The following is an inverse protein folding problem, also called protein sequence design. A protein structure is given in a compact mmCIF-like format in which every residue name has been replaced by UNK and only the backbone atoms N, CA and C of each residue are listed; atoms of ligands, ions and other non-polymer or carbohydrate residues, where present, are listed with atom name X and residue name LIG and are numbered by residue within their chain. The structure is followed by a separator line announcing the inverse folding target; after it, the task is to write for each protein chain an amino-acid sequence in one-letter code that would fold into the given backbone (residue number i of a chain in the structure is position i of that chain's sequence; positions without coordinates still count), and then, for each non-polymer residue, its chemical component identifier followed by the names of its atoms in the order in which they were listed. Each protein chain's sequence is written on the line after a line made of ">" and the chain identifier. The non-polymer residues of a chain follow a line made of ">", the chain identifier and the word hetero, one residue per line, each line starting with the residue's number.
data_IF_917795977907
#
_entry.id   IF_917795977907
#
_cell.length_a   1.000
_cell.length_b   1.000
_cell.length_c   1.000
_cell.angle_alpha   90.00
_cell.angle_beta   90.00
_cell.angle_gamma   90.00
#
_symmetry.space_group_name_H-M   'P 1'
#
loop_
_entity.id
_entity.type
_entity.pdbx_description
1 polymer ?
#
# COMPACT_ATOMS: atom_id res chain seq x y z
N UNK A 1 7.15 -1.78 7.92
CA UNK A 1 6.78 -2.43 7.07
C UNK A 1 5.32 -1.83 6.43
N UNK A 2 4.93 -0.84 5.47
CA UNK A 2 4.15 0.08 5.32
C UNK A 2 2.37 -0.42 5.67
N UNK A 3 2.12 -1.92 4.99
CA UNK A 3 0.79 -2.79 5.52
C UNK A 3 1.01 -2.95 6.92
N UNK A 4 1.78 -3.48 7.98
CA UNK A 4 2.19 -3.91 8.71
C UNK A 4 1.46 -2.67 10.05
N UNK A 5 2.18 -1.47 10.02
CA UNK A 5 2.04 -0.64 10.72
C UNK A 5 0.64 -0.27 10.02
N UNK A 6 0.31 0.46 8.88
CA UNK A 6 -1.02 0.83 8.39
C UNK A 6 -2.52 -0.10 9.18
N UNK A 7 -2.01 -1.32 8.94
CA UNK A 7 -3.26 -2.44 10.05
C UNK A 7 -3.29 -1.90 11.29
N UNK A 8 -2.08 -1.60 12.00
CA UNK A 8 -2.07 -1.66 13.62
C UNK A 8 -2.27 -0.41 13.73
N UNK A 9 -2.01 0.54 12.97
CA UNK A 9 -2.57 2.27 12.95
C UNK A 9 -4.15 2.53 13.20
N UNK A 10 -4.73 1.24 12.27
CA UNK A 10 -6.19 1.26 11.86
C UNK A 10 -6.96 0.59 13.28
N UNK A 11 -6.36 -0.42 14.05
CA UNK A 11 -6.56 -1.18 15.09
C UNK A 11 -6.51 -0.07 15.97
N UNK A 12 -5.88 0.73 16.09
CA UNK A 12 -5.53 1.94 17.74
C UNK A 12 -6.55 3.04 16.74
N UNK A 13 -7.79 2.96 15.63
CA UNK A 13 -8.42 3.49 15.68
C UNK A 13 -8.68 5.16 14.64
N UNK A 14 -7.09 5.04 14.24
CA UNK A 14 -7.03 6.02 13.00
C UNK A 14 -7.26 5.75 11.71
N UNK A 15 -7.62 6.72 10.87
CA UNK A 15 -7.65 6.88 9.53
C UNK A 15 -6.04 6.61 9.08
N UNK A 16 -6.36 5.88 8.01
CA UNK A 16 -5.20 5.40 7.28
C UNK A 16 -5.02 5.54 6.39
N UNK A 17 -4.09 6.16 5.23
CA UNK A 17 -3.76 6.06 3.40
C UNK A 17 -2.41 5.64 3.20
N UNK A 18 -2.10 4.43 2.55
CA UNK A 18 -0.94 4.29 2.10
C UNK A 18 -0.63 5.04 0.67
N UNK A 19 0.50 5.18 0.02
CA UNK A 19 1.22 5.79 -1.01
C UNK A 19 2.45 5.01 -1.41
N UNK A 20 2.46 4.14 -2.05
CA UNK A 20 3.57 3.03 -2.02
C UNK A 20 4.27 4.19 -3.47
N UNK A 21 5.89 3.95 -3.24
CA UNK A 21 6.66 4.68 -4.19
C UNK A 21 7.70 4.30 -4.56
N UNK A 22 8.51 3.91 -5.76
CA UNK A 22 9.63 3.43 -5.96
C UNK A 22 9.22 1.82 -6.17
N UNK A 23 10.20 1.15 -5.58
CA UNK A 23 10.16 -0.33 -5.64
C UNK A 23 8.69 -1.16 -5.18
N UNK A 24 8.78 0.05 -3.87
CA UNK A 24 7.20 -0.76 -3.06
C UNK A 24 5.81 -1.19 -3.81
N UNK A 25 6.03 -0.57 -4.97
CA UNK A 25 4.44 -0.37 -5.72
C UNK A 25 4.76 -2.35 -6.64
N UNK A 26 6.14 -2.64 -6.57
CA UNK A 26 5.75 -4.48 -7.30
C UNK A 26 5.13 -5.04 -5.87
N UNK A 27 4.96 -4.64 -4.94
CA UNK A 27 3.97 -5.16 -3.81
C UNK A 27 2.67 -5.42 -4.39
N UNK A 28 2.48 -4.57 -5.05
CA UNK A 28 0.67 -5.05 -5.97
C UNK A 28 0.75 -5.87 -6.75
N UNK A 29 1.61 -6.71 -7.08
CA UNK A 29 1.92 -7.81 -8.14
C UNK A 29 1.65 -9.38 -7.09
N UNK A 30 0.45 -10.04 -7.37
CA UNK A 30 0.20 -10.82 -6.52
C UNK A 30 1.15 -11.70 -6.37
N UNK A 31 1.87 -12.17 -7.28
CA UNK A 31 3.04 -13.22 -7.10
C UNK A 31 4.01 -12.45 -6.71
N UNK A 32 4.68 -11.52 -6.12
CA UNK A 32 5.44 -10.87 -5.74
C UNK A 32 4.82 -10.50 -3.71
N UNK A 33 3.61 -10.09 -4.09
CA UNK A 33 3.20 -10.22 -2.46
C UNK A 33 3.15 -11.29 -1.82
N UNK A 34 3.01 -12.08 -2.60
CA UNK A 34 2.55 -13.99 -1.94
C UNK A 34 4.16 -14.02 -1.55
N UNK A 35 5.09 -13.62 -2.37
CA UNK A 35 6.47 -14.35 -1.78
C UNK A 35 7.11 -13.91 -0.80
N UNK A 36 6.35 -12.32 -0.04
CA UNK A 36 6.64 -12.39 1.07
C UNK A 36 6.77 -12.32 1.89
N UNK A 37 7.73 -13.30 2.99
CA UNK A 37 7.55 -13.53 4.10
C UNK A 37 8.32 -12.77 5.12
N UNK A 38 8.06 -11.89 6.11
CA UNK A 38 8.89 -11.46 6.84
C UNK A 38 9.27 -11.95 8.01
N UNK A 39 10.18 -12.22 8.44
CA UNK A 39 10.75 -13.00 9.67
C UNK A 39 10.44 -11.80 11.19
N UNK A 40 9.63 -13.40 11.91
CA UNK A 40 9.01 -12.96 12.86
C UNK A 40 7.29 -11.51 12.27
N UNK A 41 6.64 -11.48 11.31
CA UNK A 41 5.71 -11.27 11.24
C UNK A 41 4.74 -11.89 10.47
N UNK A 42 3.57 -11.94 10.25
CA UNK A 42 2.27 -12.53 9.33
C UNK A 42 3.17 -12.18 7.65
N UNK A 43 2.50 -13.51 6.95
CA UNK A 43 2.62 -13.13 5.66
C UNK A 43 2.55 -11.70 4.84
N UNK A 44 2.81 -11.16 4.08
CA UNK A 44 2.25 -9.95 3.36
C UNK A 44 1.17 -9.95 3.20
N UNK A 45 0.61 -11.38 2.38
CA UNK A 45 -0.71 -11.39 1.75
C UNK A 45 -1.51 -11.55 2.43
N UNK A 46 -1.81 -11.91 3.71
CA UNK A 46 -2.61 -11.78 4.77
C UNK A 46 -2.64 -10.69 5.18
N UNK A 47 -1.39 -10.02 5.42
CA UNK A 47 -1.72 -8.42 6.04
C UNK A 47 -2.61 -7.45 4.73
N UNK A 48 -2.32 -8.22 3.34
CA UNK A 48 -2.48 -6.79 2.58
C UNK A 48 -4.09 -7.57 2.56
N UNK A 49 -4.66 -8.72 2.94
CA UNK A 49 -6.10 -8.71 2.86
C UNK A 49 -6.81 -8.52 4.61
N UNK A 50 -6.10 -8.05 5.72
CA UNK A 50 -6.74 -7.01 6.27
C UNK A 50 -7.28 -5.75 5.79
N UNK A 51 -5.73 -4.97 5.00
CA UNK A 51 -5.83 -3.93 4.29
C UNK A 51 -7.18 -3.66 3.68
N UNK A 52 -7.45 -4.70 2.73
CA UNK A 52 -8.35 -4.58 1.85
C UNK A 52 -9.77 -4.72 2.77
N UNK A 53 -9.68 -5.76 3.58
CA UNK A 53 -10.90 -5.71 4.50
C UNK A 53 -11.64 -4.84 5.12
N UNK A 54 -10.24 -3.56 5.79
CA UNK A 54 -10.71 -2.63 6.57
C UNK A 54 -10.83 -1.30 5.32
N UNK A 55 -10.59 -1.53 4.66
CA UNK A 55 -10.87 -0.59 3.01
C UNK A 55 -9.77 0.72 3.63
N UNK A 56 -8.41 0.26 3.48
CA UNK A 56 -7.45 1.13 3.94
C UNK A 56 -6.90 1.73 2.46
N UNK A 57 -7.65 2.74 2.12
CA UNK A 57 -6.76 3.21 0.65
C UNK A 57 -5.26 2.73 0.12
N UNK A 58 -5.17 2.29 -0.86
CA UNK A 58 -3.38 2.08 -1.30
C UNK A 58 -3.92 3.02 -2.27
N UNK A 59 -2.20 3.67 -2.75
CA UNK A 59 -1.99 4.59 -3.76
C UNK A 59 -1.06 4.03 -4.38
N UNK A 60 -0.82 3.36 -6.09
CA UNK A 60 0.39 3.24 -6.13
C UNK A 60 1.21 4.51 -7.04
N UNK A 61 2.32 4.80 -6.82
CA UNK A 61 2.67 5.89 -8.25
C UNK A 61 3.17 5.40 -9.05
N UNK A 62 2.09 6.09 -10.00
CA UNK A 62 1.39 5.72 -11.53
C UNK A 62 3.26 5.43 -12.49
N UNK A 63 4.00 6.24 -12.18
CA UNK A 63 5.10 7.17 -12.95
C UNK A 63 6.19 4.91 -12.53
N UNK A 64 6.36 5.17 -11.17
CA UNK A 64 6.91 4.05 -10.83
C UNK A 64 6.60 2.87 -11.16
N UNK A 65 5.00 2.56 -10.95
CA UNK A 65 3.87 1.09 -11.59
C UNK A 65 4.69 0.96 -13.11
N UNK A 66 4.29 2.18 -13.92
CA UNK A 66 5.02 1.98 -15.37
C UNK A 66 5.99 1.47 -15.34
N UNK A 67 7.48 1.71 -14.78
CA UNK A 67 8.85 1.63 -14.81
C UNK A 67 8.94 -0.26 -14.14
N UNK A 68 7.57 -0.48 -13.55
CA UNK A 68 7.96 -2.12 -12.88
C UNK A 68 6.99 -3.06 -13.61
N UNK A 69 6.27 -2.72 -14.77
CA UNK A 69 4.93 -3.21 -15.04
C UNK A 69 3.72 -3.80 -13.80
N UNK A 70 3.76 -2.84 -13.29
CA UNK A 70 2.07 -2.82 -12.10
C UNK A 70 1.13 -2.13 -13.36
N UNK A 71 0.41 -2.92 -13.19
CA UNK A 71 -0.86 -2.98 -14.17
C UNK A 71 -2.03 -2.85 -13.31
N UNK A 72 -4.01 -2.14 -13.94
CA UNK A 72 -4.43 -1.47 -13.16
C UNK A 72 -5.14 -2.80 -12.23
N UNK A 73 -4.74 -4.49 -13.41
CA UNK A 73 -5.74 -5.74 -13.01
C UNK A 73 -4.81 -6.01 -11.60
N UNK A 74 -3.23 -5.48 -11.69
CA UNK A 74 -2.66 -5.70 -10.07
C UNK A 74 -3.35 -5.33 -9.29
N UNK A 75 -3.45 -3.73 -9.15
CA UNK A 75 -4.06 -3.07 -8.48
C UNK A 75 -5.31 -3.31 -8.14
N UNK A 76 -6.67 -3.91 -8.85
CA UNK A 76 -7.60 -4.31 -8.62
C UNK A 76 -7.96 -5.08 -8.00
N UNK A 77 -6.87 -6.14 -7.64
CA UNK A 77 -7.08 -7.12 -6.62
C UNK A 77 -6.62 -6.58 -5.20
N UNK A 78 -6.21 -5.42 -4.78
CA UNK A 78 -6.31 -5.07 -3.09
C UNK A 78 -6.77 -3.60 -3.12
N UNK A 79 -8.12 -3.76 -4.18
CA UNK A 79 -8.56 -1.99 -4.24
C UNK A 79 -7.76 -1.03 -4.24
N UNK A 80 -6.73 -0.57 -4.89
CA UNK A 80 -5.70 -0.07 -4.81
C UNK A 80 -5.65 0.79 -6.17
N UNK A 81 -4.98 2.12 -6.30
CA UNK A 81 -5.43 3.00 -7.46
C UNK A 81 -4.15 3.29 -7.74
N UNK A 82 -4.08 3.65 -9.06
CA UNK A 82 -2.44 4.63 -9.67
C UNK A 82 -2.89 5.82 -8.53
N UNK A 83 -1.86 6.33 -8.24
CA UNK A 83 -1.22 7.61 -7.53
C UNK A 83 -0.62 8.52 -8.32
N UNK A 84 -0.56 9.53 -8.10
CA UNK A 84 0.25 11.02 -9.01
C UNK A 84 0.72 12.12 -7.83
N UNK A 85 1.69 12.92 -8.33
CA UNK A 85 2.62 13.80 -7.56
C UNK A 85 0.94 14.66 -6.62
N UNK A 86 -0.15 14.96 -7.38
CA UNK A 86 -1.18 15.71 -6.63
C UNK A 86 -1.75 14.93 -5.86
N UNK A 87 -2.33 13.94 -5.89
CA UNK A 87 -2.76 12.80 -4.99
C UNK A 87 -1.51 12.71 -3.87
N UNK A 88 -0.60 12.30 -4.07
CA UNK A 88 0.62 12.56 -3.21
C UNK A 88 0.72 13.70 -2.26
N UNK A 89 0.89 14.68 -2.75
CA UNK A 89 0.32 16.07 -2.13
C UNK A 89 -0.65 16.36 -1.07
N UNK A 90 -2.22 15.86 -1.99
CA UNK A 90 -3.49 15.99 -1.11
C UNK A 90 -3.42 15.08 0.17
N UNK A 91 -2.34 13.71 0.25
CA UNK A 91 -2.32 12.65 1.08
C UNK A 91 -2.14 13.35 2.43
N UNK A 92 -0.41 14.00 1.73
CA UNK A 92 0.43 14.49 3.14
C UNK A 92 -0.39 15.76 3.30
N UNK A 93 -1.04 16.60 2.80
CA UNK A 93 -2.08 18.15 3.62
C UNK A 93 -3.16 17.16 4.21
N UNK A 94 -3.67 15.79 4.06
CA UNK A 94 -4.23 15.43 5.07
C UNK A 94 -4.25 14.99 6.38
N UNK A 95 -2.76 14.41 5.84
CA UNK A 95 -2.14 14.03 7.58
C UNK A 95 -2.23 14.80 8.62
N UNK A 96 -2.14 14.02 9.59
CA UNK A 96 -1.74 15.12 10.88
C UNK A 96 -0.72 14.31 11.15
N UNK A 97 0.30 12.74 10.40
CA UNK A 97 1.16 12.23 11.03
C UNK A 97 1.14 11.50 9.66
N UNK A 98 2.80 11.92 9.27
CA UNK A 98 3.32 11.00 8.11
C UNK A 98 4.43 9.86 8.69
N UNK A 99 4.22 8.50 8.62
CA UNK A 99 5.24 7.89 8.58
C UNK A 99 5.90 7.05 7.30
N UNK A 100 7.46 7.29 7.11
CA UNK A 100 8.30 6.73 5.88
C UNK A 100 8.80 5.70 6.24
N UNK A 101 8.57 4.71 5.29
CA UNK A 101 9.38 3.61 5.42
C UNK A 101 10.15 2.87 4.15
#
# INVERSE_FOLDING_TARGET
>A
FPFLHGDALSEAGHEVQIFLLGEAVSLMRKSVANAVVPVGWPPLSEVLNKIVTKKIPIYACGACSRARGVTEADLAEYDARFGNPKIFVSLIEWADKVITE
#
